data_IF_156507274247
#
_entry.id   IF_156507274247
#
_cell.length_a   1.000
_cell.length_b   1.000
_cell.length_c   1.000
_cell.angle_alpha   90.00
_cell.angle_beta   90.00
_cell.angle_gamma   90.00
#
_symmetry.space_group_name_H-M   'P 1'
#
loop_
_entity.id
_entity.type
_entity.pdbx_description
1 polymer ?
#
# COMPACT_ATOMS: atom_id res chain seq x y z
N UNK A 1 -16.70 -10.09 -22.96
CA UNK A 1 -16.87 -9.34 -21.87
C UNK A 1 -15.60 -8.44 -21.68
N UNK A 2 -15.76 -7.39 -20.52
CA UNK A 2 -14.83 -6.45 -20.79
C UNK A 2 -14.55 -6.14 -19.13
N UNK A 3 -13.29 -5.28 -19.03
CA UNK A 3 -12.78 -5.43 -17.83
C UNK A 3 -12.52 -3.01 -18.31
N UNK A 4 -12.94 -2.66 -16.86
CA UNK A 4 -12.47 -1.42 -16.77
C UNK A 4 -11.29 -0.91 -16.89
N UNK A 5 -10.68 0.05 -17.50
CA UNK A 5 -9.28 0.45 -18.23
C UNK A 5 -9.31 1.75 -17.53
N UNK A 6 -8.37 2.60 -17.06
CA UNK A 6 -8.11 4.01 -17.06
C UNK A 6 -8.73 5.07 -17.80
N UNK A 7 -8.64 4.56 -19.51
CA UNK A 7 -8.79 5.41 -20.41
C UNK A 7 -9.88 4.63 -21.87
N UNK A 8 -10.55 3.59 -20.87
CA UNK A 8 -11.31 3.14 -21.72
C UNK A 8 -11.94 1.62 -21.40
N UNK A 9 -11.68 0.20 -21.78
CA UNK A 9 -11.82 -1.45 -21.35
C UNK A 9 -11.15 -2.05 -21.92
N UNK A 10 -10.47 -3.13 -21.36
CA UNK A 10 -9.62 -4.29 -21.75
C UNK A 10 -11.22 -5.21 -22.04
N UNK A 11 -11.07 -5.48 -23.60
CA UNK A 11 -11.62 -6.91 -23.82
C UNK A 11 -10.93 -8.38 -23.70
N UNK A 12 -12.00 -9.07 -22.71
CA UNK A 12 -11.53 -9.92 -21.65
C UNK A 12 -10.59 -11.39 -22.58
N UNK A 13 -11.72 -11.33 -24.16
CA UNK A 13 -11.80 -12.47 -24.84
C UNK A 13 -9.95 -12.34 -25.32
N UNK A 14 -9.43 -11.19 -25.64
CA UNK A 14 -7.97 -11.09 -26.49
C UNK A 14 -7.20 -10.33 -25.55
N UNK A 15 -7.42 -9.36 -25.04
CA UNK A 15 -6.58 -8.64 -23.76
C UNK A 15 -6.94 -7.09 -24.65
N UNK A 16 -6.88 -6.72 -26.09
CA UNK A 16 -7.10 -5.41 -26.26
C UNK A 16 -7.45 -4.73 -25.34
N UNK A 17 -7.13 -3.55 -25.84
CA UNK A 17 -7.17 -2.23 -24.66
C UNK A 17 -8.05 -1.48 -26.18
N UNK A 18 -9.45 -1.29 -25.73
CA UNK A 18 -10.17 -0.50 -26.32
C UNK A 18 -10.16 1.30 -25.68
N UNK A 19 -9.52 1.71 -26.40
CA UNK A 19 -9.57 3.48 -25.77
C UNK A 19 -11.09 3.78 -26.19
N UNK A 20 -11.56 4.78 -25.74
CA UNK A 20 -13.38 5.87 -25.47
C UNK A 20 -13.11 6.30 -26.62
N UNK A 21 -12.52 6.46 -27.47
CA UNK A 21 -12.49 7.00 -29.09
C UNK A 21 -13.82 6.97 -29.64
N UNK A 22 -14.50 7.86 -30.45
CA UNK A 22 -16.07 7.99 -30.36
C UNK A 22 -15.95 7.23 -32.13
N UNK A 23 -14.61 7.10 -33.15
CA UNK A 23 -14.47 6.74 -34.08
C UNK A 23 -14.28 5.04 -34.00
N UNK A 24 -13.40 4.38 -32.87
CA UNK A 24 -13.54 3.58 -32.41
C UNK A 24 -14.23 2.33 -32.86
N UNK A 25 -14.62 1.32 -33.85
CA UNK A 25 -15.72 -0.05 -34.05
C UNK A 25 -15.87 -0.81 -32.42
N UNK A 26 -14.57 -0.73 -31.91
CA UNK A 26 -14.64 -2.06 -30.71
C UNK A 26 -15.28 -1.11 -29.46
N UNK A 27 -14.70 0.01 -29.44
CA UNK A 27 -15.98 0.73 -28.70
C UNK A 27 -17.35 0.83 -28.51
N UNK A 28 -17.59 1.38 -30.08
CA UNK A 28 -19.38 1.23 -30.36
C UNK A 28 -19.86 -0.11 -30.12
N UNK A 29 -18.84 -1.27 -30.42
CA UNK A 29 -19.27 -2.59 -29.79
C UNK A 29 -19.92 -2.39 -28.42
N UNK A 30 -18.63 -2.27 -27.55
CA UNK A 30 -18.40 -1.91 -25.97
C UNK A 30 -19.98 -1.19 -25.62
N UNK A 31 -20.28 0.14 -26.31
CA UNK A 31 -21.07 0.81 -25.91
C UNK A 31 -22.62 0.25 -26.44
N UNK A 32 -22.96 -1.04 -27.22
CA UNK A 32 -23.83 -1.69 -27.52
C UNK A 32 -24.01 -3.05 -26.48
N UNK A 33 -22.96 -3.06 -26.30
CA UNK A 33 -22.83 -4.20 -25.17
C UNK A 33 -23.21 -4.13 -23.88
N UNK A 34 -23.00 -2.71 -23.41
CA UNK A 34 -23.91 -1.82 -21.90
C UNK A 34 -25.10 -1.52 -22.24
N UNK A 35 -25.24 -0.84 -23.44
CA UNK A 35 -26.61 -0.64 -23.29
C UNK A 35 -27.75 -1.66 -23.64
N UNK A 36 -27.13 -3.09 -23.69
CA UNK A 36 -27.96 -4.02 -23.47
C UNK A 36 -28.06 -4.26 -21.69
N UNK A 37 -27.62 -3.57 -20.88
CA UNK A 37 -27.53 -3.74 -19.61
C UNK A 37 -26.62 -4.81 -19.00
N UNK A 38 -25.75 -5.15 -19.85
CA UNK A 38 -24.70 -5.83 -19.16
C UNK A 38 -23.50 -4.78 -18.96
N UNK A 39 -22.53 -5.73 -17.69
CA UNK A 39 -21.71 -4.37 -17.02
C UNK A 39 -20.18 -4.66 -17.07
N UNK A 40 -19.16 -3.96 -17.29
CA UNK A 40 -18.22 -4.86 -17.21
C UNK A 40 -17.35 -4.85 -15.81
N UNK A 41 -16.16 -6.17 -15.36
CA UNK A 41 -15.69 -6.01 -14.42
C UNK A 41 -14.47 -5.26 -14.04
N UNK A 42 -14.13 -5.12 -13.01
CA UNK A 42 -13.43 -3.94 -12.00
C UNK A 42 -12.29 -4.03 -12.99
N UNK A 43 -11.26 -3.09 -13.06
CA UNK A 43 -9.65 -2.86 -13.75
C UNK A 43 -8.97 -3.45 -12.35
N UNK A 44 -9.25 -3.52 -11.06
CA UNK A 44 -8.58 -4.92 -10.34
C UNK A 44 -9.64 -5.56 -9.43
N UNK A 45 -9.46 -6.56 -9.31
CA UNK A 45 -9.86 -7.95 -8.18
C UNK A 45 -9.62 -7.08 -6.65
N UNK A 46 -10.51 -7.51 -5.72
CA UNK A 46 -10.33 -6.98 -3.98
C UNK A 46 -9.17 -7.59 -3.75
N UNK A 47 -8.47 -8.72 -4.02
CA UNK A 47 -7.33 -9.49 -3.61
C UNK A 47 -5.86 -8.51 -4.04
N UNK A 48 -5.98 -7.89 -5.29
CA UNK A 48 -5.13 -7.46 -6.24
C UNK A 48 -5.05 -5.89 -4.93
N UNK A 49 -6.03 -4.99 -5.13
CA UNK A 49 -6.25 -3.61 -4.01
C UNK A 49 -5.95 -4.68 -2.47
N UNK A 50 -6.31 -5.21 -2.52
CA UNK A 50 -5.63 -5.50 -0.68
C UNK A 50 -4.07 -6.00 -0.85
N UNK A 51 -3.66 -6.54 -1.54
CA UNK A 51 -1.77 -7.04 -2.11
C UNK A 51 -1.51 -4.84 -2.35
N UNK A 52 -1.85 -4.32 -3.36
CA UNK A 52 -1.80 -3.43 -3.38
C UNK A 52 -1.58 -2.26 -1.50
N UNK A 53 -2.59 -2.14 -0.93
CA UNK A 53 -2.53 -1.47 0.51
C UNK A 53 -2.00 -2.11 1.71
N UNK A 54 -1.81 -3.32 1.37
CA UNK A 54 -0.76 -4.20 2.34
C UNK A 54 0.96 -3.51 2.09
N UNK A 55 1.18 -3.45 0.47
CA UNK A 55 2.32 -3.45 -0.03
C UNK A 55 2.99 -1.50 0.40
N UNK A 56 1.91 -0.94 0.41
CA UNK A 56 1.75 0.59 0.50
C UNK A 56 2.04 0.82 2.20
N UNK A 57 0.99 0.01 3.19
CA UNK A 57 1.70 0.16 4.50
C UNK A 57 2.69 -0.71 4.84
N UNK A 58 3.61 -1.20 4.78
CA UNK A 58 4.40 -1.10 4.72
C UNK A 58 5.56 -0.61 4.71
N UNK A 59 5.33 0.05 3.48
CA UNK A 59 6.40 0.84 3.06
C UNK A 59 6.31 2.44 4.01
N UNK A 60 5.37 2.79 4.15
CA UNK A 60 5.00 3.82 5.36
C UNK A 60 5.45 3.36 6.72
N UNK A 61 5.27 2.52 6.84
CA UNK A 61 6.25 2.07 8.33
C UNK A 61 7.56 2.20 8.28
N UNK A 62 8.10 1.06 7.19
CA UNK A 62 9.05 1.36 6.83
C UNK A 62 9.77 2.86 7.34
N UNK A 63 9.72 3.52 6.29
CA UNK A 63 10.04 5.18 6.34
C UNK A 63 9.89 6.02 7.62
N UNK A 64 8.26 5.52 8.16
CA UNK A 64 8.33 5.52 9.87
C UNK A 64 9.80 5.34 10.69
N UNK A 65 9.87 4.03 10.48
CA UNK A 65 11.10 3.36 11.30
C UNK A 65 12.40 4.44 10.89
N UNK A 66 12.70 4.47 9.73
CA UNK A 66 13.94 5.16 9.24
C UNK A 66 13.95 6.47 9.74
N UNK A 67 12.97 7.09 10.16
CA UNK A 67 12.84 8.55 10.96
C UNK A 67 12.75 8.44 12.54
N UNK A 68 12.27 7.49 13.25
CA UNK A 68 12.86 7.03 14.51
C UNK A 68 14.25 6.79 14.97
N UNK A 69 14.70 5.56 13.93
CA UNK A 69 15.57 4.58 14.61
C UNK A 69 16.85 4.82 12.99
N UNK A 70 17.42 5.32 12.46
CA UNK A 70 17.86 4.60 11.10
C UNK A 70 18.87 3.94 11.48
N UNK A 71 19.21 3.00 10.38
CA UNK A 71 19.93 1.79 10.15
C UNK A 71 21.26 2.04 10.79
N UNK A 72 21.72 3.28 9.99
CA UNK A 72 23.24 3.90 10.62
C UNK A 72 23.68 4.12 12.29
N UNK A 73 22.59 4.93 13.03
CA UNK A 73 22.44 4.80 14.03
C UNK A 73 22.42 3.49 15.34
N UNK A 74 21.70 2.42 14.85
CA UNK A 74 21.47 0.91 15.40
C UNK A 74 23.20 0.21 15.54
N UNK A 75 23.36 0.39 13.67
CA UNK A 75 25.35 0.25 13.99
C UNK A 75 25.81 1.15 14.66
N UNK A 76 26.04 2.01 14.71
CA UNK A 76 27.11 3.08 15.47
C UNK A 76 26.78 2.71 16.87
N UNK A 77 25.21 2.94 17.66
CA UNK A 77 25.49 2.22 18.86
C UNK A 77 26.13 0.90 19.29
N UNK A 78 25.69 -0.14 18.16
CA UNK A 78 26.03 -1.72 18.69
C UNK A 78 27.58 -1.06 18.67
N UNK A 79 27.63 -0.37 17.99
CA UNK A 79 29.61 -0.53 17.41
C UNK A 79 30.62 0.00 19.06
N UNK A 80 29.65 1.37 19.18
CA UNK A 80 30.23 2.10 20.57
C UNK A 80 29.95 1.14 22.06
N UNK A 81 28.88 0.30 21.88
CA UNK A 81 28.82 -0.94 23.22
C UNK A 81 29.98 -2.01 23.50
N UNK A 82 30.10 -2.30 21.78
CA UNK A 82 31.37 -3.29 21.80
C UNK A 82 32.93 -3.10 22.46
N UNK A 83 32.67 -1.69 21.48
CA UNK A 83 34.28 -0.91 22.06
C UNK A 83 34.12 -0.47 23.52
N UNK A 84 33.29 -0.75 24.35
CA UNK A 84 32.89 -0.11 25.65
C UNK A 84 33.36 1.86 25.70
N UNK A 85 33.29 2.21 24.48
CA UNK A 85 32.84 4.10 24.21
C UNK A 85 32.36 4.30 24.71
N UNK A 86 31.76 6.04 25.29
CA UNK A 86 30.68 6.69 25.72
C UNK A 86 29.46 6.33 24.01
N UNK A 87 28.32 6.37 24.58
CA UNK A 87 27.24 5.87 23.26
C UNK A 87 26.96 7.37 23.07
N UNK A 88 26.57 7.81 21.34
CA UNK A 88 25.90 9.24 21.61
C UNK A 88 24.53 8.70 21.89
N UNK A 89 23.52 7.75 22.03
CA UNK A 89 22.46 7.88 22.87
C UNK A 89 22.62 7.23 24.06
N UNK A 90 22.03 7.84 25.08
CA UNK A 90 21.77 7.19 26.32
C UNK A 90 21.07 5.77 26.16
N UNK A 91 21.23 4.66 26.86
CA UNK A 91 20.58 3.74 27.08
C UNK A 91 19.18 4.02 26.94
N UNK A 92 18.60 4.65 27.99
CA UNK A 92 17.21 5.10 27.99
C UNK A 92 16.92 5.52 26.27
N UNK A 93 17.55 6.68 25.94
CA UNK A 93 16.79 6.90 24.94
C UNK A 93 17.00 5.81 23.76
N UNK A 94 17.93 4.90 23.73
CA UNK A 94 17.90 4.10 22.64
C UNK A 94 16.67 3.38 22.81
N UNK A 95 16.49 2.46 24.17
CA UNK A 95 15.05 1.87 24.39
C UNK A 95 14.18 2.28 23.92
N UNK A 96 13.51 3.74 23.99
CA UNK A 96 12.78 4.28 23.66
C UNK A 96 12.32 4.29 22.06
N UNK A 97 13.59 4.73 21.61
CA UNK A 97 13.09 4.80 19.83
C UNK A 97 13.35 3.30 19.40
N UNK A 98 13.44 2.17 20.23
CA UNK A 98 13.49 0.53 19.71
C UNK A 98 11.92 0.61 20.00
N UNK A 99 11.48 0.74 21.11
CA UNK A 99 10.07 1.00 21.34
C UNK A 99 9.14 1.60 20.64
N UNK A 100 9.30 3.09 20.32
CA UNK A 100 8.73 3.53 18.88
C UNK A 100 8.95 2.65 17.73
N UNK A 101 9.91 2.52 17.44
CA UNK A 101 10.03 1.19 16.17
C UNK A 101 8.86 -0.07 16.01
N UNK A 102 8.74 -0.42 17.43
CA UNK A 102 7.77 -1.62 17.48
C UNK A 102 6.35 -0.82 17.62
N UNK A 103 5.96 -0.22 18.19
CA UNK A 103 4.98 0.45 18.20
C UNK A 103 4.22 0.55 16.53
N UNK A 104 5.34 1.00 15.88
CA UNK A 104 4.94 1.10 14.38
C UNK A 104 4.96 0.29 13.60
N UNK A 105 5.84 -1.11 14.01
CA UNK A 105 5.21 -1.94 13.29
C UNK A 105 3.92 -2.48 14.12
N UNK A 106 3.53 -2.62 14.86
CA UNK A 106 2.15 -3.19 15.95
C UNK A 106 0.79 -2.19 14.94
N UNK A 107 1.22 -1.17 14.54
CA UNK A 107 -0.01 -0.57 13.86
C UNK A 107 0.06 -0.83 12.24
N UNK A 108 1.29 -1.11 11.81
CA UNK A 108 1.63 -1.98 10.80
C UNK A 108 0.65 -3.18 10.38
N UNK A 109 0.61 -4.03 11.37
CA UNK A 109 0.18 -5.21 11.38
C UNK A 109 -1.55 -5.13 11.34
N UNK A 110 -1.97 -3.61 12.48
CA UNK A 110 -3.37 -3.34 12.69
C UNK A 110 -3.84 -3.05 11.16
N UNK A 111 -3.42 -2.16 10.92
CA UNK A 111 -3.48 -1.62 8.86
C UNK A 111 -3.61 -2.69 8.38
N UNK A 112 -2.55 -3.62 8.38
CA UNK A 112 -2.79 -4.91 7.09
C UNK A 112 -3.79 -5.89 7.54
N UNK A 113 -4.26 -6.20 8.72
CA UNK A 113 -5.70 -6.86 8.99
C UNK A 113 -6.52 -5.75 8.69
N UNK A 114 -6.68 -5.00 8.81
CA UNK A 114 -7.80 -3.94 8.15
C UNK A 114 -7.82 -3.71 6.87
N UNK A 115 -7.25 -3.18 6.37
CA UNK A 115 -6.89 -3.80 4.59
C UNK A 115 -7.21 -5.56 4.44
N UNK A 116 -6.97 -6.13 4.88
CA UNK A 116 -7.23 -7.78 4.08
C UNK A 116 -8.92 -7.98 4.55
N UNK A 117 -9.45 -7.47 5.80
CA UNK A 117 -10.51 -7.44 5.82
C UNK A 117 -11.49 -7.17 4.79
N UNK A 118 -11.17 -5.94 4.42
CA UNK A 118 -11.96 -4.86 4.28
C UNK A 118 -12.93 -5.32 2.72
N UNK A 119 -13.69 -4.82 2.26
CA UNK A 119 -14.51 -5.49 1.01
C UNK A 119 -14.18 -4.19 0.19
N UNK A 120 -13.66 -2.95 0.51
CA UNK A 120 -13.31 -1.46 -0.07
C UNK A 120 -11.82 -1.52 0.26
N UNK A 121 -10.87 -1.87 0.15
CA UNK A 121 -9.45 -1.82 0.56
C UNK A 121 -8.89 -0.67 0.58
N UNK A 122 -9.82 0.12 -0.89
CA UNK A 122 -8.74 1.55 -1.53
C UNK A 122 -9.89 2.90 -0.41
N UNK A 123 -10.76 2.69 0.44
CA UNK A 123 -10.95 3.57 1.48
C UNK A 123 -10.55 3.72 2.72
N UNK A 124 -9.70 2.83 2.89
CA UNK A 124 -8.54 2.86 4.26
C UNK A 124 -7.53 3.88 3.51
N UNK A 125 -7.26 4.75 4.75
CA UNK A 125 -6.29 6.24 4.21
C UNK A 125 -5.09 5.16 5.24
N UNK A 126 -4.21 4.72 4.98
CA UNK A 126 -3.06 3.83 5.05
C UNK A 126 -1.71 5.27 5.81
N UNK A 127 -1.81 6.23 4.86
CA UNK A 127 -1.20 7.47 5.20
C UNK A 127 -1.34 8.29 6.75
N UNK A 128 -2.58 8.45 6.97
CA UNK A 128 -3.10 9.49 8.12
C UNK A 128 -4.12 8.38 8.83
N UNK A 129 -3.16 7.44 9.21
CA UNK A 129 -4.11 6.02 9.69
C UNK A 129 -4.19 6.83 11.09
N UNK A 130 -5.22 6.09 11.85
CA UNK A 130 -5.23 6.90 13.13
C UNK A 130 -4.61 5.57 14.12
N UNK A 131 -3.98 4.47 13.98
CA UNK A 131 -3.13 3.32 13.93
C UNK A 131 -1.80 3.64 14.52
N UNK A 132 -1.71 4.70 13.94
CA UNK A 132 0.06 5.90 13.67
C UNK A 132 0.05 5.97 14.84
N UNK A 133 1.30 5.53 15.70
CA UNK A 133 1.84 6.78 16.88
C UNK A 133 1.71 7.86 16.58
N UNK A 134 1.73 9.16 17.43
CA UNK A 134 1.62 10.16 17.50
C UNK A 134 3.25 10.78 17.37
#
# INVERSE_FOLDING_TARGET
>A
MYKISGNGVKRISDGTIIMDETGNKDWQEYQVWLAAGNAPDPEFTIDELRGSRITETKRVAALKIDIVLPDWQVRRHHDQCELGVATTLTAADYTARQQACQEIRDASNTIEAEVQASSDPNSIDVVNHTAWPV
#
